data_IF_966383505341
#
_entry.id   IF_966383505341
#
_cell.length_a   1.000
_cell.length_b   1.000
_cell.length_c   1.000
_cell.angle_alpha   90.00
_cell.angle_beta   90.00
_cell.angle_gamma   90.00
#
_symmetry.space_group_name_H-M   'P 1'
#
loop_
_entity.id
_entity.type
_entity.pdbx_description
1 polymer ?
#
# COMPACT_ATOMS: atom_id res chain seq x y z
N UNK A 1 -3.20 -29.64 -16.01
CA UNK A 1 -4.25 -29.32 -16.35
C UNK A 1 -5.47 -29.47 -16.55
N UNK A 2 -6.70 -29.75 -16.13
CA UNK A 2 -7.98 -30.10 -16.75
C UNK A 2 -8.82 -28.73 -16.97
N UNK A 3 -9.63 -28.55 -17.61
CA UNK A 3 -10.63 -27.79 -17.84
C UNK A 3 -11.85 -27.46 -16.87
N UNK A 4 -11.76 -26.09 -16.49
CA UNK A 4 -13.17 -26.30 -15.17
C UNK A 4 -12.02 -25.88 -14.11
N UNK A 5 -10.96 -26.33 -14.45
CA UNK A 5 -9.88 -26.04 -12.88
C UNK A 5 -9.82 -24.45 -12.79
N UNK A 6 -10.30 -24.23 -10.96
CA UNK A 6 -9.66 -23.21 -10.54
C UNK A 6 -8.74 -22.73 -10.28
N UNK A 7 -8.18 -21.59 -10.44
CA UNK A 7 -6.65 -21.44 -10.01
C UNK A 7 -6.20 -20.20 -9.57
N UNK A 8 -5.08 -19.56 -8.78
CA UNK A 8 -4.36 -18.55 -8.69
C UNK A 8 -3.18 -18.25 -9.45
N UNK A 9 -2.82 -17.45 -9.88
CA UNK A 9 -1.72 -16.76 -10.82
C UNK A 9 -1.51 -15.19 -9.80
N UNK A 10 0.22 -15.24 -9.99
CA UNK A 10 0.62 -14.10 -9.73
C UNK A 10 1.48 -13.31 -10.34
N UNK A 11 0.97 -12.79 -11.53
CA UNK A 11 1.73 -11.92 -12.43
C UNK A 11 2.19 -10.80 -12.06
N UNK A 12 2.14 -10.45 -11.41
CA UNK A 12 2.53 -9.30 -10.76
C UNK A 12 2.17 -8.99 -9.27
N UNK A 13 2.94 -9.84 -8.34
CA UNK A 13 2.72 -10.55 -6.99
C UNK A 13 0.85 -9.56 -6.75
N UNK A 14 -0.05 -9.62 -7.59
CA UNK A 14 -1.22 -9.45 -6.85
C UNK A 14 -1.81 -11.16 -7.46
N UNK A 15 -2.85 -11.79 -6.36
CA UNK A 15 -3.24 -12.46 -6.41
C UNK A 15 -4.36 -12.28 -7.32
N UNK A 16 -4.31 -13.26 -8.82
CA UNK A 16 -5.48 -13.29 -9.96
C UNK A 16 -6.00 -14.88 -9.58
N UNK A 17 -7.66 -14.71 -9.49
CA UNK A 17 -8.24 -15.84 -10.26
C UNK A 17 -8.82 -16.04 -11.22
N UNK A 18 -8.63 -17.24 -11.97
CA UNK A 18 -9.05 -18.07 -13.04
C UNK A 18 -9.70 -18.90 -13.24
N UNK A 19 -10.58 -19.38 -14.29
CA UNK A 19 -10.28 -20.78 -14.46
C UNK A 19 -9.96 -21.27 -15.66
N UNK A 20 -9.53 -22.46 -15.73
CA UNK A 20 -8.59 -23.18 -16.94
C UNK A 20 -9.99 -23.65 -18.16
N UNK A 21 -9.95 -22.80 -19.44
CA UNK A 21 -10.76 -23.01 -20.66
C UNK A 21 -10.52 -23.86 -21.33
N UNK A 22 -9.20 -24.43 -21.48
CA UNK A 22 -8.33 -25.17 -22.38
C UNK A 22 -6.87 -25.33 -21.97
N UNK A 23 -6.43 -26.53 -22.16
CA UNK A 23 -4.56 -26.55 -21.95
C UNK A 23 -4.14 -27.24 -23.16
N UNK A 24 -3.07 -26.98 -23.15
CA UNK A 24 -2.12 -27.11 -24.71
C UNK A 24 -0.63 -27.48 -23.84
N UNK A 25 -0.92 -28.97 -24.09
CA UNK A 25 0.49 -29.24 -23.13
C UNK A 25 0.48 -28.33 -21.78
N UNK A 26 2.03 -27.40 -21.52
CA UNK A 26 1.98 -27.19 -20.93
C UNK A 26 1.96 -25.53 -20.60
N UNK A 27 0.87 -25.07 -21.41
CA UNK A 27 -0.01 -23.76 -21.99
C UNK A 27 -1.30 -23.71 -21.37
N UNK A 28 -1.92 -23.12 -20.46
CA UNK A 28 -2.98 -22.74 -19.66
C UNK A 28 -3.57 -21.31 -20.87
N UNK A 29 -4.97 -21.83 -21.00
CA UNK A 29 -5.84 -20.84 -21.55
C UNK A 29 -6.71 -20.54 -20.53
N UNK A 30 -7.10 -19.52 -20.19
CA UNK A 30 -7.43 -19.08 -18.49
C UNK A 30 -8.32 -17.61 -18.87
N UNK A 31 -9.51 -17.70 -18.55
CA UNK A 31 -10.70 -16.64 -18.24
C UNK A 31 -10.46 -16.45 -16.77
N UNK A 32 -10.67 -14.83 -16.32
CA UNK A 32 -10.14 -14.17 -14.83
C UNK A 32 -11.33 -13.85 -14.44
N UNK A 33 -12.11 -13.75 -13.02
CA UNK A 33 -12.92 -13.08 -12.78
C UNK A 33 -13.44 -11.72 -12.94
N UNK A 34 -12.44 -11.05 -13.51
CA UNK A 34 -12.93 -9.64 -15.02
C UNK A 34 -13.38 -10.44 -16.63
N UNK A 35 -13.86 -11.82 -16.54
CA UNK A 35 -13.95 -11.89 -17.89
C UNK A 35 -12.70 -11.77 -19.29
N UNK A 36 -11.74 -11.42 -18.49
CA UNK A 36 -10.60 -11.08 -19.40
C UNK A 36 -9.49 -12.40 -19.42
N UNK A 37 -9.47 -12.65 -21.37
CA UNK A 37 -8.04 -13.99 -21.18
C UNK A 37 -7.24 -13.83 -21.37
N UNK A 38 -6.37 -14.86 -20.70
CA UNK A 38 -5.05 -14.64 -21.01
C UNK A 38 -4.73 -16.30 -20.52
N UNK A 39 -2.97 -16.35 -20.93
CA UNK A 39 -2.23 -17.84 -21.38
C UNK A 39 -1.42 -17.38 -20.34
N UNK A 40 -0.34 -18.58 -19.23
CA UNK A 40 -0.18 -18.72 -18.88
C UNK A 40 1.06 -20.07 -18.98
N UNK A 41 1.98 -20.74 -18.63
CA UNK A 41 2.54 -21.89 -18.08
C UNK A 41 2.16 -22.08 -16.90
N UNK A 42 1.67 -23.89 -17.13
CA UNK A 42 1.22 -24.25 -15.45
C UNK A 42 2.35 -23.96 -14.59
N UNK A 43 3.48 -24.00 -14.73
CA UNK A 43 4.37 -23.19 -13.84
C UNK A 43 4.27 -22.04 -13.03
N UNK A 44 3.47 -21.34 -13.33
CA UNK A 44 3.38 -20.04 -12.84
C UNK A 44 1.85 -20.38 -12.26
N UNK A 45 0.61 -21.29 -11.89
CA UNK A 45 -0.25 -21.46 -11.15
C UNK A 45 0.34 -21.62 -9.85
N UNK A 46 0.04 -21.11 -8.69
CA UNK A 46 0.39 -20.36 -7.22
C UNK A 46 -0.58 -21.78 -6.76
N UNK A 47 -2.13 -22.17 -6.87
CA UNK A 47 -2.72 -23.04 -6.29
C UNK A 47 -3.82 -23.43 -7.84
N UNK A 48 -4.52 -24.43 -7.51
CA UNK A 48 -5.69 -25.00 -8.29
C UNK A 48 -6.45 -25.83 -7.14
N UNK A 49 -7.57 -25.96 -7.81
CA UNK A 49 -8.51 -26.75 -7.55
C UNK A 49 -8.90 -27.96 -7.41
N UNK A 50 -8.70 -28.61 -6.67
CA UNK A 50 -8.95 -30.47 -6.99
C UNK A 50 -9.94 -31.23 -7.96
N UNK A 51 -11.05 -30.40 -7.88
CA UNK A 51 -12.34 -30.38 -8.46
C UNK A 51 -12.30 -29.46 -9.70
N UNK A 52 -12.90 -29.73 -10.70
CA UNK A 52 -13.03 -29.03 -11.51
C UNK A 52 -14.54 -28.04 -11.87
N UNK A 53 -14.99 -27.07 -11.90
CA UNK A 53 -16.39 -26.58 -12.23
C UNK A 53 -16.79 -26.70 -13.79
N UNK A 54 -17.60 -26.34 -14.21
CA UNK A 54 -18.05 -25.98 -15.48
C UNK A 54 -17.72 -25.28 -15.94
N UNK A 55 -17.04 -25.84 -16.85
CA UNK A 55 -15.91 -24.70 -18.00
C UNK A 55 -16.35 -24.49 -19.21
N UNK A 56 -18.15 -24.73 -19.83
CA UNK A 56 -19.15 -24.23 -21.00
C UNK A 56 -19.45 -22.74 -20.49
N UNK A 57 -20.13 -22.01 -21.68
CA UNK A 57 -20.57 -20.91 -21.65
C UNK A 57 -19.74 -20.04 -22.01
N UNK A 58 -19.98 -18.41 -22.10
CA UNK A 58 -19.43 -17.53 -21.95
C UNK A 58 -18.62 -17.12 -21.15
N UNK A 59 -17.40 -16.07 -21.72
CA UNK A 59 -16.41 -15.80 -20.40
C UNK A 59 -17.18 -14.86 -19.39
N UNK A 60 -18.18 -14.04 -19.46
CA UNK A 60 -19.01 -13.44 -18.60
C UNK A 60 -19.75 -14.36 -17.53
N UNK A 61 -20.31 -15.63 -18.01
CA UNK A 61 -20.11 -16.82 -17.29
C UNK A 61 -19.57 -17.51 -16.39
N UNK A 62 -18.04 -18.12 -17.03
CA UNK A 62 -16.86 -18.32 -16.62
C UNK A 62 -16.70 -17.32 -15.77
N UNK A 63 -16.29 -15.68 -15.77
CA UNK A 63 -16.27 -15.12 -14.48
C UNK A 63 -17.30 -15.19 -13.48
N UNK A 64 -18.34 -15.10 -13.63
CA UNK A 64 -19.06 -15.26 -12.46
C UNK A 64 -18.82 -16.47 -11.86
N UNK A 65 -18.56 -17.47 -12.10
CA UNK A 65 -18.11 -18.58 -11.40
C UNK A 65 -16.89 -18.26 -10.67
N UNK A 66 -16.19 -18.03 -11.07
CA UNK A 66 -14.59 -17.52 -10.26
C UNK A 66 -14.75 -16.60 -9.33
N UNK A 67 -15.72 -15.56 -9.66
CA UNK A 67 -15.88 -14.17 -9.02
C UNK A 67 -16.68 -15.04 -7.43
N UNK A 68 -17.63 -16.13 -7.65
CA UNK A 68 -18.23 -16.81 -6.61
C UNK A 68 -17.85 -17.13 -5.35
N UNK A 69 -16.67 -18.15 -6.41
CA UNK A 69 -15.60 -18.71 -5.61
C UNK A 69 -14.96 -17.92 -4.76
N UNK A 70 -14.04 -16.83 -5.78
CA UNK A 70 -13.34 -15.76 -4.74
C UNK A 70 -14.29 -15.26 -3.39
N UNK A 71 -15.45 -14.86 -3.62
CA UNK A 71 -16.60 -14.50 -2.86
C UNK A 71 -16.20 -15.44 -1.64
N UNK A 72 -16.63 -16.57 -1.85
CA UNK A 72 -16.94 -18.04 -0.56
C UNK A 72 -15.05 -18.14 0.11
N UNK A 73 -14.15 -17.78 -0.75
CA UNK A 73 -12.91 -17.64 -0.10
C UNK A 73 -12.36 -16.22 0.85
N UNK A 74 -12.54 -15.09 0.34
CA UNK A 74 -12.71 -13.71 1.07
C UNK A 74 -13.27 -14.18 2.22
N UNK A 75 -14.83 -14.57 2.40
CA UNK A 75 -15.62 -14.51 3.90
C UNK A 75 -15.29 -15.72 4.69
N UNK A 76 -14.62 -16.60 4.01
CA UNK A 76 -13.88 -18.19 4.59
C UNK A 76 -12.49 -17.45 5.24
N UNK A 77 -12.00 -16.70 4.71
CA UNK A 77 -10.54 -15.53 5.12
C UNK A 77 -10.56 -15.21 6.14
N UNK A 78 -11.58 -13.96 5.75
CA UNK A 78 -12.19 -13.17 7.16
C UNK A 78 -12.52 -13.66 8.04
N UNK A 79 -13.26 -14.84 8.29
CA UNK A 79 -13.82 -15.50 9.44
C UNK A 79 -12.17 -16.21 10.50
N UNK A 80 -11.12 -15.71 9.85
CA UNK A 80 -9.70 -16.27 10.46
C UNK A 80 -9.03 -15.14 10.96
N UNK A 81 -8.45 -15.42 12.29
CA UNK A 81 -7.74 -14.41 13.07
C UNK A 81 -6.39 -14.94 12.89
N UNK A 82 -5.84 -13.89 11.96
CA UNK A 82 -4.52 -13.95 11.83
C UNK A 82 -3.53 -13.80 12.93
N UNK A 83 -3.68 -13.20 14.02
CA UNK A 83 -2.99 -12.93 14.95
C UNK A 83 -2.92 -13.88 15.90
N UNK A 84 -3.94 -14.97 15.97
CA UNK A 84 -4.42 -16.19 16.73
C UNK A 84 -3.54 -17.39 16.08
N UNK A 85 -3.50 -17.53 14.75
CA UNK A 85 -3.08 -18.59 14.15
C UNK A 85 -1.86 -17.87 14.04
N UNK A 86 -1.15 -16.69 14.11
CA UNK A 86 0.57 -16.65 14.41
C UNK A 86 1.28 -16.62 15.20
N UNK A 87 0.19 -16.11 16.37
CA UNK A 87 0.94 -16.96 17.82
C UNK A 87 0.91 -18.41 18.04
N UNK A 88 -0.02 -18.94 17.66
CA UNK A 88 -0.15 -20.24 17.95
C UNK A 88 1.28 -21.24 17.39
N UNK A 89 1.64 -21.04 15.57
CA UNK A 89 2.61 -21.51 15.15
C UNK A 89 3.99 -20.97 15.02
N UNK A 90 3.95 -19.38 15.95
CA UNK A 90 5.50 -18.72 15.75
C UNK A 90 5.96 -19.69 17.33
N UNK A 91 5.31 -20.71 18.21
CA UNK A 91 5.50 -21.25 19.07
C UNK A 91 6.06 -22.40 19.04
N UNK A 92 5.94 -23.05 17.74
CA UNK A 92 6.60 -24.31 16.89
C UNK A 92 7.61 -23.83 16.52
N UNK A 93 8.10 -22.14 15.79
CA UNK A 93 9.42 -21.64 14.64
C UNK A 93 9.60 -21.90 13.94
N UNK A 94 8.79 -23.09 13.23
CA UNK A 94 9.20 -23.90 11.81
C UNK A 94 8.47 -23.23 10.99
N UNK A 95 9.04 -23.48 9.81
CA UNK A 95 8.48 -22.86 8.47
C UNK A 95 7.44 -24.29 7.67
N UNK A 96 6.28 -23.69 7.47
CA UNK A 96 5.40 -24.76 7.09
C UNK A 96 4.83 -25.00 5.98
N UNK A 97 4.77 -25.84 4.96
CA UNK A 97 3.94 -25.81 3.56
C UNK A 97 2.38 -25.25 4.30
N UNK A 98 1.86 -24.86 3.11
CA UNK A 98 0.57 -24.14 3.08
C UNK A 98 -0.49 -25.63 3.67
N UNK A 99 -0.62 -26.58 3.48
CA UNK A 99 -1.12 -28.00 3.40
C UNK A 99 -1.24 -28.30 4.89
N UNK A 100 -0.42 -28.04 5.38
CA UNK A 100 -0.22 -28.62 7.11
C UNK A 100 -0.48 -27.02 7.78
N UNK A 101 -0.80 -26.07 7.39
CA UNK A 101 -0.97 -25.02 8.10
C UNK A 101 -2.93 -25.04 7.98
N UNK A 102 -3.31 -25.59 6.96
CA UNK A 102 -4.72 -25.68 6.28
C UNK A 102 -5.28 -26.97 7.72
N UNK A 103 -4.57 -27.70 7.41
CA UNK A 103 -5.03 -29.08 8.07
C UNK A 103 -4.83 -29.16 9.49
N UNK A 104 -3.83 -27.86 10.66
CA UNK A 104 -3.54 -27.58 11.33
C UNK A 104 -4.67 -26.73 11.93
N UNK A 105 -5.28 -25.80 11.37
CA UNK A 105 -6.01 -24.60 11.28
C UNK A 105 -7.79 -25.25 10.91
N UNK A 106 -8.25 -26.28 10.10
CA UNK A 106 -9.46 -26.26 9.83
C UNK A 106 -9.56 -28.22 9.99
N UNK A 107 -8.42 -28.64 10.42
CA UNK A 107 -8.64 -29.90 10.64
C UNK A 107 -8.93 -30.29 9.33
N UNK A 108 -9.16 -30.13 8.29
CA UNK A 108 -9.59 -30.86 7.09
C UNK A 108 -9.09 -29.98 5.87
N UNK A 109 -8.40 -30.54 5.01
CA UNK A 109 -8.52 -30.22 3.88
C UNK A 109 -9.02 -30.13 2.44
N UNK A 110 -9.40 -28.86 2.22
CA UNK A 110 -10.25 -28.16 1.45
C UNK A 110 -9.96 -27.84 0.17
N UNK A 111 -10.48 -27.72 -0.92
CA UNK A 111 -9.89 -26.47 -2.01
C UNK A 111 -10.54 -25.26 -1.46
N UNK A 112 -11.59 -25.02 -0.73
CA UNK A 112 -12.08 -23.50 -0.27
C UNK A 112 -10.55 -23.43 1.31
N UNK A 113 -10.46 -23.99 2.08
CA UNK A 113 -9.59 -23.90 2.92
C UNK A 113 -8.69 -23.53 2.96
N UNK A 114 -7.97 -23.99 1.71
CA UNK A 114 -6.53 -23.80 0.79
C UNK A 114 -6.43 -22.62 0.17
N UNK A 115 -7.46 -22.33 -0.27
CA UNK A 115 -7.70 -20.84 -1.38
C UNK A 115 -7.72 -19.96 -0.12
N UNK A 116 -8.33 -20.10 1.28
CA UNK A 116 -8.66 -18.73 1.88
C UNK A 116 -7.48 -18.99 3.04
N UNK A 117 -6.61 -19.89 3.14
CA UNK A 117 -5.46 -19.68 4.02
C UNK A 117 -4.35 -18.94 3.03
N UNK A 118 -4.27 -19.03 2.13
CA UNK A 118 -3.19 -18.83 1.24
C UNK A 118 -4.04 -17.23 0.66
N UNK A 119 -5.23 -16.78 0.47
CA UNK A 119 -5.73 -15.52 0.56
C UNK A 119 -5.22 -14.51 1.94
N UNK A 120 -5.46 -14.94 3.04
CA UNK A 120 -4.99 -14.37 4.28
C UNK A 120 -3.55 -14.26 4.42
N UNK A 121 -2.78 -15.52 4.23
CA UNK A 121 -1.82 -15.29 4.60
C UNK A 121 -0.81 -14.20 3.35
N UNK A 122 -1.13 -14.18 2.47
CA UNK A 122 -1.03 -12.82 1.31
C UNK A 122 -1.52 -11.75 1.82
N UNK A 123 -2.79 -11.59 2.32
CA UNK A 123 -2.51 -9.98 2.45
C UNK A 123 -2.51 -9.40 4.23
N UNK A 124 -1.84 -10.45 4.73
CA UNK A 124 -1.11 -10.16 5.77
C UNK A 124 0.45 -10.74 5.75
N UNK A 125 0.85 -10.42 5.17
CA UNK A 125 2.21 -10.17 5.29
C UNK A 125 3.14 -9.85 6.54
N UNK A 126 2.81 -9.19 7.16
CA UNK A 126 2.95 -8.83 8.15
C UNK A 126 3.09 -9.63 9.76
N UNK A 127 2.55 -10.91 9.19
CA UNK A 127 2.82 -12.02 10.26
C UNK A 127 3.52 -12.96 9.58
N UNK A 128 3.54 -13.43 8.30
CA UNK A 128 4.51 -14.37 7.63
C UNK A 128 5.26 -13.95 6.85
N UNK A 129 6.36 -15.08 6.36
CA UNK A 129 7.23 -14.84 5.58
C UNK A 129 7.01 -15.90 4.23
N UNK A 130 6.72 -15.38 2.98
CA UNK A 130 6.64 -16.79 2.08
C UNK A 130 7.53 -16.82 1.64
N UNK A 131 8.55 -18.27 1.83
CA UNK A 131 9.64 -18.89 1.18
C UNK A 131 8.92 -20.10 0.28
N UNK A 132 8.98 -19.70 -1.04
CA UNK A 132 8.19 -20.62 -2.01
C UNK A 132 7.06 -21.06 -1.79
N UNK A 133 6.83 -22.58 -1.47
CA UNK A 133 5.73 -22.87 -0.81
C UNK A 133 5.56 -23.04 0.57
N UNK A 134 6.29 -22.33 1.66
CA UNK A 134 6.71 -22.76 2.96
C UNK A 134 6.16 -21.27 3.87
N UNK A 135 5.70 -21.27 4.63
CA UNK A 135 5.40 -19.76 5.57
C UNK A 135 6.23 -19.99 6.77
N UNK A 136 7.01 -19.39 6.84
CA UNK A 136 7.71 -18.72 8.39
C UNK A 136 7.31 -17.46 9.16
N UNK A 137 6.61 -18.28 10.41
CA UNK A 137 6.20 -17.07 11.14
C UNK A 137 7.14 -16.15 11.85
N UNK A 138 7.20 -14.51 11.74
CA UNK A 138 7.99 -13.66 12.03
C UNK A 138 7.96 -13.50 13.68
N UNK A 139 9.26 -13.49 14.09
CA UNK A 139 9.18 -13.02 15.42
C UNK A 139 8.69 -12.32 15.79
N UNK A 140 8.26 -12.13 16.96
CA UNK A 140 7.18 -11.09 17.58
C UNK A 140 7.67 -8.91 17.70
N UNK A 141 9.00 -9.33 17.84
CA UNK A 141 9.91 -8.38 17.90
C UNK A 141 10.12 -7.87 16.12
N UNK A 142 9.73 -8.08 15.28
CA UNK A 142 9.56 -7.91 13.73
C UNK A 142 8.20 -7.71 13.75
N UNK A 143 7.53 -8.42 13.76
CA UNK A 143 6.05 -7.98 13.88
C UNK A 143 5.71 -6.50 14.01
N UNK A 144 6.01 -6.88 15.66
CA UNK A 144 5.96 -4.81 16.28
C UNK A 144 6.40 -3.74 15.74
N UNK A 145 7.85 -3.73 15.16
CA UNK A 145 8.87 -3.30 13.89
C UNK A 145 7.99 -2.59 12.67
N UNK A 146 7.33 -3.76 12.35
CA UNK A 146 6.94 -3.59 10.83
C UNK A 146 5.59 -3.01 11.64
N UNK A 147 4.90 -3.16 12.06
CA UNK A 147 3.44 -2.86 12.83
C UNK A 147 3.49 -1.37 12.85
N UNK A 148 4.39 -1.10 14.02
CA UNK A 148 4.81 0.43 14.31
C UNK A 148 5.24 1.49 13.17
N UNK A 149 6.35 1.07 12.25
CA UNK A 149 6.53 1.66 11.39
C UNK A 149 5.19 1.77 10.18
N UNK A 150 4.68 0.60 9.86
CA UNK A 150 3.31 1.22 8.94
C UNK A 150 2.33 2.23 9.71
N UNK A 151 2.18 2.10 11.01
CA UNK A 151 1.42 3.42 11.99
C UNK A 151 1.63 4.21 11.93
N UNK A 152 3.46 4.70 11.57
CA UNK A 152 3.80 5.39 11.52
C UNK A 152 3.83 6.33 9.91
N UNK A 153 3.39 5.67 8.87
CA UNK A 153 3.77 5.74 8.05
C UNK A 153 2.14 6.26 7.82
N UNK A 154 1.03 5.65 7.83
CA UNK A 154 0.01 5.86 8.21
C UNK A 154 -0.62 7.17 8.32
N UNK A 155 -0.26 7.51 9.50
CA UNK A 155 -0.20 8.90 10.38
C UNK A 155 0.35 10.21 9.70
N UNK A 156 1.32 9.98 8.82
CA UNK A 156 2.32 10.80 8.13
C UNK A 156 1.05 10.79 6.89
N UNK A 157 1.03 10.13 5.92
CA UNK A 157 0.11 9.79 4.90
C UNK A 157 -1.27 11.13 5.35
N UNK A 158 -1.87 10.37 6.44
CA UNK A 158 -3.33 11.15 6.94
C UNK A 158 -2.89 13.28 7.40
N UNK A 159 -1.55 13.07 8.11
CA UNK A 159 -1.69 14.18 8.06
C UNK A 159 -1.21 15.10 6.90
N UNK A 160 -0.40 14.57 5.87
CA UNK A 160 -0.17 15.37 4.78
C UNK A 160 -1.89 15.26 3.65
N UNK A 161 -2.57 14.55 3.34
CA UNK A 161 -3.67 14.68 3.30
C UNK A 161 -4.92 15.31 3.92
N UNK A 162 -5.06 15.71 5.27
CA UNK A 162 -5.18 16.76 5.70
C UNK A 162 -4.77 18.27 5.40
N UNK A 163 -3.47 18.18 5.66
CA UNK A 163 -2.87 18.87 5.48
C UNK A 163 -3.22 20.35 3.88
N UNK A 164 -2.98 19.37 2.59
CA UNK A 164 -3.44 19.23 1.22
C UNK A 164 -4.74 20.08 0.99
N UNK A 165 -5.58 18.82 1.86
CA UNK A 165 -7.20 19.56 1.56
C UNK A 165 -7.13 20.55 2.16
N UNK A 166 -6.56 21.39 3.35
CA UNK A 166 -6.84 22.31 3.74
C UNK A 166 -6.44 23.64 3.49
N UNK A 167 -5.33 23.34 2.60
CA UNK A 167 -4.65 24.20 1.77
C UNK A 167 -5.03 24.45 0.13
N UNK A 168 -5.82 23.08 -0.56
CA UNK A 168 -6.71 23.89 -1.84
C UNK A 168 -7.92 24.26 -1.17
N UNK A 169 -8.51 24.09 -0.05
CA UNK A 169 -9.98 24.59 0.57
C UNK A 169 -9.18 26.20 0.84
N UNK A 170 -8.03 26.51 1.49
CA UNK A 170 -7.49 27.94 2.07
C UNK A 170 -7.67 28.94 0.43
N UNK A 171 -6.92 28.01 -0.33
CA UNK A 171 -7.20 29.00 -1.79
C UNK A 171 -8.03 29.37 -2.23
N UNK A 172 -9.44 28.48 -2.27
CA UNK A 172 -10.57 28.48 -2.77
C UNK A 172 -11.63 29.63 -2.67
N UNK A 173 -11.03 29.53 -1.32
CA UNK A 173 -12.35 30.35 -0.15
C UNK A 173 -11.63 31.50 0.43
N UNK A 174 -10.18 31.53 0.81
CA UNK A 174 -9.90 32.77 1.09
C UNK A 174 -9.29 32.63 2.73
N UNK A 175 -8.65 33.23 3.47
CA UNK A 175 -7.64 32.92 4.55
C UNK A 175 -8.51 32.76 5.80
N UNK A 176 -10.16 32.79 5.78
CA UNK A 176 -10.86 32.64 7.01
C UNK A 176 -11.14 31.29 7.23
N UNK A 177 -9.74 31.14 7.60
CA UNK A 177 -9.71 29.40 8.02
C UNK A 177 -9.44 29.11 8.86
N UNK A 178 -9.83 28.34 10.30
CA UNK A 178 -8.81 27.72 11.64
C UNK A 178 -7.49 27.38 11.10
N UNK A 179 -7.18 28.21 11.73
CA UNK A 179 -5.11 28.29 11.73
C UNK A 179 -4.68 26.87 12.45
N UNK A 180 -6.06 26.76 13.66
CA UNK A 180 -4.67 25.42 14.58
C UNK A 180 -5.26 24.22 12.90
N UNK A 181 -6.58 23.99 12.55
CA UNK A 181 -6.18 23.05 11.23
C UNK A 181 -5.33 23.33 10.12
N UNK A 182 -5.02 24.60 10.17
CA UNK A 182 -3.84 24.63 8.96
C UNK A 182 -2.71 24.75 9.34
N UNK A 183 -2.39 24.53 10.75
CA UNK A 183 -0.83 24.39 11.33
C UNK A 183 -0.13 23.32 10.65
N UNK A 184 -0.57 22.07 10.32
CA UNK A 184 0.29 21.26 9.49
C UNK A 184 0.40 21.76 7.96
N UNK A 185 0.01 22.34 7.10
CA UNK A 185 0.50 22.96 6.22
C UNK A 185 1.31 24.28 6.46
N UNK A 186 1.10 24.75 6.93
CA UNK A 186 1.82 26.18 7.59
C UNK A 186 3.33 26.10 7.78
N UNK A 187 3.00 24.91 8.77
CA UNK A 187 4.87 24.61 9.32
C UNK A 187 5.45 23.96 7.85
N UNK A 188 5.16 22.89 6.74
CA UNK A 188 5.29 22.74 5.83
C UNK A 188 5.79 24.12 4.77
N UNK A 189 5.13 24.71 4.52
CA UNK A 189 5.45 25.68 3.66
C UNK A 189 6.35 26.72 4.19
N UNK A 190 6.31 27.31 5.59
CA UNK A 190 7.25 28.08 6.07
C UNK A 190 8.54 26.74 6.44
N UNK A 191 8.41 25.56 6.51
CA UNK A 191 9.65 25.01 6.40
C UNK A 191 10.17 25.28 5.24
N UNK A 192 10.13 24.78 3.68
CA UNK A 192 10.48 25.08 2.37
C UNK A 192 10.84 26.23 2.79
N UNK A 193 9.98 27.61 3.01
CA UNK A 193 10.29 29.19 2.58
C UNK A 193 11.67 29.89 3.24
N UNK A 194 11.86 28.84 4.21
CA UNK A 194 13.00 29.11 5.56
C UNK A 194 14.42 28.63 4.88
N UNK A 195 13.86 27.04 4.94
CA UNK A 195 15.44 26.68 5.05
C UNK A 195 15.51 25.40 3.58
N UNK A 196 14.74 25.67 2.67
CA UNK A 196 14.40 24.86 1.45
C UNK A 196 15.00 23.03 1.80
N UNK A 197 15.78 22.61 0.82
CA UNK A 197 16.42 21.41 0.94
C UNK A 197 16.98 21.17 2.44
N UNK A 198 17.13 21.89 2.89
CA UNK A 198 17.75 21.43 4.42
C UNK A 198 16.46 20.98 5.50
N UNK A 199 14.95 21.61 5.01
CA UNK A 199 14.30 21.57 5.62
C UNK A 199 14.41 19.64 5.87
N UNK A 200 13.59 19.11 7.31
CA UNK A 200 13.55 17.44 7.16
C UNK A 200 12.82 16.95 6.70
N UNK A 201 11.44 17.78 6.69
CA UNK A 201 10.37 17.27 6.31
C UNK A 201 10.37 17.51 4.69
N UNK A 202 11.36 18.27 3.94
CA UNK A 202 11.20 18.76 2.24
C UNK A 202 10.77 18.01 1.38
N UNK A 203 10.38 16.94 1.56
CA UNK A 203 10.03 15.64 0.70
C UNK A 203 8.16 15.49 0.86
N UNK A 204 8.28 16.08 2.28
CA UNK A 204 6.37 16.08 2.83
C UNK A 204 6.26 17.61 2.24
N UNK A 205 7.03 18.90 2.31
CA UNK A 205 6.69 20.04 1.80
C UNK A 205 6.39 20.11 0.70
N UNK A 206 7.16 19.42 -0.68
CA UNK A 206 7.10 18.99 -1.77
C UNK A 206 6.31 18.17 -2.38
N UNK A 207 5.77 17.34 -1.66
CA UNK A 207 4.10 16.55 -2.49
C UNK A 207 3.02 17.67 -1.23
N UNK A 208 3.10 18.45 -0.80
CA UNK A 208 1.91 19.27 -0.82
C UNK A 208 2.06 20.68 -1.40
N UNK A 209 3.27 20.42 -1.78
CA UNK A 209 3.11 22.13 -3.02
C UNK A 209 2.74 21.36 -4.66
N UNK A 210 2.74 20.26 -4.88
CA UNK A 210 2.13 19.60 -5.98
C UNK A 210 1.04 18.76 -6.01
N UNK A 211 0.33 18.81 -3.91
CA UNK A 211 -0.87 18.72 -4.20
C UNK A 211 -1.93 19.89 -4.41
N UNK A 212 -1.05 20.99 -4.40
CA UNK A 212 -2.58 21.70 -5.30
C UNK A 212 -1.70 22.56 -6.92
N UNK A 213 -1.21 22.06 -7.73
CA UNK A 213 -0.59 22.12 -8.66
C UNK A 213 1.21 23.09 -9.43
N UNK A 214 2.05 22.91 -7.75
CA UNK A 214 2.63 23.47 -7.93
C UNK A 214 4.24 22.17 -8.19
N UNK A 215 4.32 21.70 -9.11
CA UNK A 215 5.29 21.06 -9.30
C UNK A 215 6.60 21.63 -9.60
N UNK A 216 7.60 21.78 -8.59
CA UNK A 216 9.00 22.74 -8.93
C UNK A 216 10.21 22.15 -8.57
N UNK A 217 11.36 22.66 -9.11
CA UNK A 217 12.32 22.97 -8.65
C UNK A 217 12.88 23.72 -7.67
N UNK A 218 12.35 24.79 -8.05
CA UNK A 218 12.53 26.10 -6.73
C UNK A 218 11.16 26.72 -5.95
N UNK A 219 11.44 25.85 -4.78
CA UNK A 219 9.99 25.30 -4.34
C UNK A 219 9.59 26.62 -3.34
N UNK A 220 11.03 27.47 -2.82
CA UNK A 220 10.98 28.58 -1.67
C UNK A 220 10.10 29.59 -1.99
N UNK A 221 10.69 30.43 -3.48
CA UNK A 221 9.19 31.41 -3.99
C UNK A 221 7.86 31.33 -4.23
N UNK A 222 7.47 29.66 -4.67
CA UNK A 222 6.19 29.63 -4.04
C UNK A 222 6.14 29.42 -3.02
N UNK A 223 6.52 28.76 -1.85
CA UNK A 223 6.19 28.16 -0.46
C UNK A 223 6.18 29.70 0.39
N UNK A 224 6.77 30.45 -0.08
CA UNK A 224 6.30 32.07 0.38
C UNK A 224 5.31 32.64 -0.21
N UNK A 225 5.15 33.06 -1.74
CA UNK A 225 3.80 33.32 -2.42
C UNK A 225 2.82 32.98 -1.97
N UNK A 226 2.54 31.44 -1.32
CA UNK A 226 1.12 30.87 -0.77
C UNK A 226 0.79 31.21 0.47
N UNK A 227 1.99 31.44 1.39
CA UNK A 227 2.32 31.94 2.79
C UNK A 227 1.66 33.51 2.90
N UNK A 228 2.16 34.24 1.65
CA UNK A 228 1.45 35.86 1.71
C UNK A 228 -0.10 35.96 0.86
N UNK A 229 -0.49 34.56 0.03
CA UNK A 229 -1.64 35.06 -0.51
C UNK A 229 -2.29 34.76 0.55
N UNK A 230 -2.27 33.34 1.54
CA UNK A 230 -2.98 33.02 3.03
C UNK A 230 -2.70 33.89 4.05
N UNK A 231 -2.17 34.90 3.89
CA UNK A 231 -2.29 35.93 5.00
C UNK A 231 -1.53 36.27 5.94
N UNK A 232 -0.33 34.85 5.90
CA UNK A 232 0.30 34.31 7.33
C UNK A 232 1.51 34.83 7.38
N UNK A 233 1.93 35.63 6.02
CA UNK A 233 3.06 36.31 5.58
C UNK A 233 2.79 37.82 5.04
N UNK A 234 3.91 38.77 5.85
CA UNK A 234 3.55 39.92 4.59
C UNK A 234 4.70 39.90 3.84
N UNK A 235 4.23 40.98 2.98
CA UNK A 235 5.43 41.10 1.47
C UNK A 235 6.73 41.61 2.29
N UNK A 236 6.69 41.98 3.08
CA UNK A 236 7.72 42.96 3.98
C UNK A 236 9.09 41.66 4.67
N UNK A 237 7.90 40.49 4.85
CA UNK A 237 8.66 39.35 5.86
C UNK A 237 9.89 38.64 4.88
N UNK A 238 9.72 38.81 3.46
CA UNK A 238 10.72 37.81 2.70
C UNK A 238 11.83 38.93 2.57
N UNK A 239 12.05 39.87 2.83
CA UNK A 239 13.37 40.73 3.35
C UNK A 239 14.58 39.94 4.63
N UNK A 240 13.46 39.36 5.43
CA UNK A 240 14.47 39.40 7.06
C UNK A 240 15.09 37.99 6.48
N UNK A 241 14.61 36.97 5.87
CA UNK A 241 14.71 35.88 5.56
C UNK A 241 16.23 35.67 4.23
N UNK A 242 16.55 36.83 3.65
CA UNK A 242 17.44 37.10 2.53
C UNK A 242 18.38 37.57 3.63
N UNK A 243 18.09 38.83 4.50
CA UNK A 243 19.14 38.95 5.52
C UNK A 243 19.63 37.71 6.62
N UNK A 244 18.69 37.16 7.17
CA UNK A 244 19.49 36.29 8.16
C UNK A 244 20.55 34.96 6.97
N UNK A 245 20.38 34.64 5.96
CA UNK A 245 21.24 34.06 4.99
C UNK A 245 22.62 34.65 4.45
N UNK A 246 22.32 36.25 4.63
CA UNK A 246 23.74 37.17 4.64
C UNK A 246 24.29 37.44 5.89
N UNK A 247 24.15 37.18 6.78
CA UNK A 247 25.15 37.74 7.98
C UNK A 247 25.53 36.13 8.65
N UNK A 248 26.45 35.67 7.48
CA UNK A 248 28.13 35.18 8.13
C UNK A 248 29.01 36.26 8.29
N UNK A 249 29.21 36.90 9.36
CA UNK A 249 30.06 38.25 9.78
C UNK A 249 31.65 37.66 10.46
N UNK A 250 32.43 38.36 10.29
CA UNK A 250 33.80 38.54 9.61
C UNK A 250 35.12 37.88 10.19
N UNK A 251 35.94 38.08 9.15
CA UNK A 251 37.42 38.45 9.92
C UNK A 251 38.02 39.26 10.62
N UNK A 252 37.94 39.70 11.42
CA UNK A 252 38.41 40.89 11.97
C UNK A 252 40.09 40.98 11.52
N UNK A 253 40.48 41.87 11.26
CA UNK A 253 42.43 42.72 10.67
C UNK A 253 41.63 43.93 11.69
N UNK A 254 42.15 44.62 12.42
CA UNK A 254 43.41 44.80 13.21
C UNK A 254 44.47 45.42 12.68
N UNK A 255 44.38 46.65 12.30
CA UNK A 255 45.43 47.06 12.61
C UNK A 255 45.13 48.96 13.18
#
# INVERSE_FOLDING_TARGET
MTPGTIVQIEPSKEIVYAIVVRSEGVKLHLVTERGKRLSCSESKVCLATAQAFDATGTDQTLAARVRAFREEVEATAVAISIEELWEFLQAEGEALPLHEIVELYFGEVSDLHRFAMRQLLATNWIYFERKKDFYLPRKREIVEQIKAREAAKERREQRLEEASDWLRMALRKGADLDEERGRGALELLRGIALFGEEFPRYREGMQLLESVGHATKHPQPIATELLIELGFWSEDENELLLRHQISREPPAEVL
#
